data_IF_168705808110
#
_entry.id   IF_168705808110
#
_cell.length_a   1.000
_cell.length_b   1.000
_cell.length_c   1.000
_cell.angle_alpha   90.00
_cell.angle_beta   90.00
_cell.angle_gamma   90.00
#
_symmetry.space_group_name_H-M   'P 1'
#
loop_
_entity.id
_entity.type
_entity.pdbx_description
1 polymer ?
#
# COMPACT_ATOMS: atom_id res chain seq x y z
N UNK A 1 6.86 12.70 49.94
CA UNK A 1 6.34 13.36 49.29
C UNK A 1 6.64 13.28 47.61
N UNK A 2 6.33 13.15 47.33
CA UNK A 2 6.73 12.51 45.56
C UNK A 2 6.04 13.86 44.79
N UNK A 3 6.83 14.43 44.05
CA UNK A 3 6.27 15.30 43.20
C UNK A 3 6.07 14.94 42.05
N UNK A 4 4.34 15.08 41.43
CA UNK A 4 3.65 14.87 40.02
C UNK A 4 4.17 15.61 39.26
N UNK A 5 4.58 15.59 37.95
CA UNK A 5 4.52 16.20 36.70
C UNK A 5 4.18 17.02 36.85
N UNK A 6 3.56 18.22 36.50
CA UNK A 6 2.46 19.06 36.09
C UNK A 6 3.17 19.72 34.95
N UNK A 7 1.83 19.57 33.51
CA UNK A 7 2.06 20.25 32.61
C UNK A 7 0.86 21.33 32.36
N UNK A 8 1.42 22.30 32.57
CA UNK A 8 0.53 23.90 32.71
C UNK A 8 -0.39 24.01 31.07
N UNK A 9 -1.33 23.56 31.21
CA UNK A 9 -2.11 23.99 30.14
C UNK A 9 -3.53 24.80 30.97
N UNK A 10 -3.45 26.45 30.79
CA UNK A 10 -4.71 26.99 31.02
C UNK A 10 -5.50 26.70 32.35
N UNK A 11 -5.66 27.30 32.98
CA UNK A 11 -6.38 27.90 34.82
C UNK A 11 -7.71 26.62 34.72
N UNK A 12 -7.92 25.85 34.30
CA UNK A 12 -9.22 24.72 34.78
C UNK A 12 -8.34 23.43 35.35
N UNK A 13 -8.32 22.72 36.12
CA UNK A 13 -7.47 21.77 36.24
C UNK A 13 -8.75 20.46 36.24
N UNK A 14 -8.73 20.04 35.07
CA UNK A 14 -9.43 18.88 34.35
C UNK A 14 -8.33 17.86 35.16
N UNK A 15 -9.58 17.45 36.30
CA UNK A 15 -9.12 16.25 37.35
C UNK A 15 -9.45 15.40 36.93
N UNK A 16 -9.33 13.98 36.22
CA UNK A 16 -9.73 12.49 36.04
C UNK A 16 -10.82 12.41 37.44
N UNK A 17 -12.27 11.65 36.67
CA UNK A 17 -12.90 11.18 38.06
C UNK A 17 -12.26 9.91 39.08
N UNK A 18 -12.35 10.21 40.70
CA UNK A 18 -11.64 9.34 41.37
C UNK A 18 -11.65 7.54 40.40
N UNK A 19 -12.18 7.21 40.59
CA UNK A 19 -12.96 5.87 39.71
C UNK A 19 -12.14 5.63 38.46
N UNK A 20 -12.45 6.84 37.54
CA UNK A 20 -11.30 6.28 36.23
C UNK A 20 -9.94 6.62 36.31
N UNK A 21 -9.35 7.50 37.44
CA UNK A 21 -8.21 7.34 37.68
C UNK A 21 -7.75 6.11 39.01
N UNK A 22 -8.46 5.70 39.75
CA UNK A 22 -8.34 4.15 40.20
C UNK A 22 -8.14 2.77 38.78
N UNK A 23 -9.15 3.19 37.91
CA UNK A 23 -9.14 2.08 37.28
C UNK A 23 -8.08 2.09 35.94
N UNK A 24 -7.31 3.23 35.84
CA UNK A 24 -6.00 3.45 35.22
C UNK A 24 -4.98 3.05 35.64
N UNK A 25 -4.52 3.45 37.13
CA UNK A 25 -3.50 3.23 37.85
C UNK A 25 -3.79 1.52 38.20
N UNK A 26 -4.73 0.81 37.93
CA UNK A 26 -4.95 -0.53 38.97
C UNK A 26 -3.84 -1.52 37.78
N UNK A 27 -2.94 -2.17 38.33
CA UNK A 27 -1.99 -2.92 37.48
C UNK A 27 -2.68 -3.81 36.66
N UNK A 28 -2.33 -4.25 35.22
CA UNK A 28 -3.23 -5.03 34.63
C UNK A 28 -3.04 -6.21 34.81
N UNK A 29 -4.46 -6.82 34.63
CA UNK A 29 -4.15 -8.47 35.10
C UNK A 29 -4.97 -9.52 34.47
N UNK A 30 -5.02 -10.41 34.48
CA UNK A 30 -6.20 -11.37 33.64
C UNK A 30 -7.57 -10.84 33.40
N UNK A 31 -8.11 -9.97 34.63
CA UNK A 31 -9.40 -9.36 35.12
C UNK A 31 -9.57 -8.47 33.51
N UNK A 32 -10.69 -8.43 32.58
CA UNK A 32 -10.73 -7.65 31.65
C UNK A 32 -11.17 -5.98 31.61
N UNK A 33 -11.59 -5.93 32.74
CA UNK A 33 -11.44 -4.43 33.12
C UNK A 33 -10.03 -3.79 33.56
N UNK A 34 -9.32 -4.58 34.07
CA UNK A 34 -8.18 -3.88 34.16
C UNK A 34 -7.24 -4.32 33.28
N UNK A 35 -7.60 -4.66 31.63
CA UNK A 35 -6.88 -4.70 30.70
C UNK A 35 -6.04 -3.19 29.70
N UNK A 36 -5.22 -3.06 29.26
CA UNK A 36 -4.88 -1.87 28.72
C UNK A 36 -5.66 -1.57 27.51
N UNK A 37 -7.01 -2.37 26.49
CA UNK A 37 -7.80 -2.14 25.53
C UNK A 37 -8.69 -1.24 26.48
N UNK A 38 -9.18 -1.72 27.69
CA UNK A 38 -10.37 -1.50 28.46
C UNK A 38 -10.31 0.38 29.03
N UNK A 39 -9.06 -0.16 29.59
CA UNK A 39 -8.34 1.56 30.19
C UNK A 39 -8.29 2.53 29.18
N UNK A 40 -7.82 2.65 28.07
CA UNK A 40 -7.58 2.95 26.73
C UNK A 40 -9.13 3.64 26.43
N UNK A 41 -10.32 2.19 26.58
CA UNK A 41 -11.41 2.60 26.11
C UNK A 41 -12.36 3.59 27.21
N UNK A 42 -11.99 3.27 28.35
CA UNK A 42 -12.94 4.37 29.04
C UNK A 42 -11.97 5.65 29.03
N UNK A 43 -10.82 6.09 28.72
CA UNK A 43 -10.32 7.37 28.84
C UNK A 43 -11.26 7.92 26.70
N UNK A 44 -11.06 7.27 25.94
CA UNK A 44 -11.66 7.62 24.56
C UNK A 44 -13.30 7.89 25.21
N UNK A 45 -14.00 7.03 25.64
CA UNK A 45 -15.31 7.56 26.31
C UNK A 45 -15.49 8.90 27.33
N UNK A 46 -14.81 8.74 27.81
CA UNK A 46 -14.81 10.07 28.78
C UNK A 46 -14.01 11.36 28.12
N UNK A 47 -13.41 11.12 26.99
CA UNK A 47 -13.17 12.20 26.32
C UNK A 47 -14.51 12.43 25.54
N UNK A 48 -15.29 11.76 25.25
CA UNK A 48 -16.75 11.85 24.41
C UNK A 48 -15.74 12.91 23.14
N UNK A 49 -16.79 13.93 22.92
CA UNK A 49 -16.77 15.05 21.83
C UNK A 49 -16.28 16.29 22.31
N UNK A 50 -15.70 16.41 23.14
CA UNK A 50 -15.20 17.32 23.63
C UNK A 50 -13.90 18.03 23.69
N UNK A 51 -13.63 19.36 22.79
CA UNK A 51 -12.13 19.38 22.18
C UNK A 51 -11.21 19.15 23.32
N UNK A 52 -11.75 20.27 24.54
CA UNK A 52 -10.70 20.39 25.94
C UNK A 52 -10.29 19.24 26.54
N UNK A 53 -11.39 18.38 26.27
CA UNK A 53 -11.24 16.83 27.19
C UNK A 53 -10.20 15.85 26.35
N UNK A 54 -10.57 16.12 24.99
CA UNK A 54 -9.59 15.27 24.23
C UNK A 54 -8.22 15.84 24.14
N UNK A 55 -7.45 16.95 24.14
CA UNK A 55 -6.56 17.34 24.48
C UNK A 55 -5.80 17.28 25.55
N UNK A 56 -6.33 17.57 26.52
CA UNK A 56 -5.61 17.02 28.18
C UNK A 56 -5.41 15.39 28.12
N UNK A 57 -6.36 14.68 27.84
CA UNK A 57 -6.67 12.89 27.72
C UNK A 57 -5.28 12.97 26.64
N UNK A 58 -5.13 13.29 25.61
CA UNK A 58 -4.14 13.13 24.44
C UNK A 58 -5.10 11.81 23.60
N UNK A 59 -6.57 11.80 23.85
CA UNK A 59 -7.05 10.72 22.91
C UNK A 59 -8.23 11.00 22.63
N UNK A 60 -8.93 10.83 21.66
CA UNK A 60 -10.66 10.76 21.27
C UNK A 60 -10.76 9.94 20.18
N UNK A 61 -12.41 9.71 19.86
CA UNK A 61 -12.71 9.25 18.43
C UNK A 61 -12.58 10.15 17.47
N UNK A 62 -12.35 9.59 15.91
CA UNK A 62 -12.53 10.72 14.72
C UNK A 62 -13.66 10.25 14.02
N UNK A 63 -14.12 8.78 14.28
CA UNK A 63 -15.13 8.03 13.69
C UNK A 63 -15.73 7.14 15.02
N UNK A 64 -16.48 6.51 14.64
CA UNK A 64 -16.81 5.34 15.07
C UNK A 64 -16.06 3.83 15.42
N UNK A 65 -15.14 4.45 14.37
CA UNK A 65 -13.74 2.90 14.76
C UNK A 65 -12.92 3.55 14.33
N UNK A 66 -12.66 4.54 14.10
CA UNK A 66 -11.15 5.58 14.26
C UNK A 66 -11.30 6.74 15.38
N UNK A 67 -9.63 6.25 16.17
CA UNK A 67 -9.50 7.30 17.07
C UNK A 67 -8.03 7.64 17.08
N UNK A 68 -7.72 9.09 17.82
CA UNK A 68 -6.34 9.89 18.05
C UNK A 68 -5.70 9.63 19.15
N UNK A 69 -4.40 9.35 18.93
CA UNK A 69 -3.82 9.50 19.86
C UNK A 69 -2.99 10.33 20.32
N UNK A 70 -2.13 11.19 20.99
CA UNK A 70 -1.15 12.04 21.38
C UNK A 70 -0.08 11.38 22.19
N UNK A 71 0.55 10.47 21.65
CA UNK A 71 1.20 9.23 22.81
C UNK A 71 1.56 9.57 24.15
N UNK A 72 2.43 10.98 23.98
CA UNK A 72 3.07 11.68 24.72
C UNK A 72 1.94 12.12 26.17
N UNK A 73 1.08 12.54 25.86
CA UNK A 73 0.11 13.02 26.79
C UNK A 73 -0.39 11.58 27.65
N UNK A 74 -0.93 10.76 26.80
CA UNK A 74 -2.06 9.58 27.29
C UNK A 74 -0.83 8.74 27.56
N UNK A 75 0.30 8.59 27.40
CA UNK A 75 1.52 8.16 28.10
C UNK A 75 1.73 8.52 29.62
N UNK A 76 1.61 9.62 29.53
CA UNK A 76 1.55 10.77 30.96
C UNK A 76 0.33 10.46 32.02
N UNK A 77 -0.90 10.29 31.19
CA UNK A 77 -2.45 10.40 31.83
C UNK A 77 -2.42 8.76 32.56
N UNK A 78 -1.90 8.28 31.37
CA UNK A 78 -1.76 6.77 31.94
C UNK A 78 -0.52 6.26 32.96
N UNK A 79 0.51 7.07 32.90
CA UNK A 79 1.21 6.61 33.78
C UNK A 79 2.41 5.37 33.28
N UNK A 80 2.66 5.40 31.66
CA UNK A 80 3.25 4.24 31.18
C UNK A 80 3.96 5.10 30.53
N UNK A 81 5.41 3.97 30.38
CA UNK A 81 6.65 4.67 29.74
C UNK A 81 6.06 4.59 27.72
N UNK A 82 6.57 5.53 27.08
CA UNK A 82 6.21 5.52 25.46
C UNK A 82 6.45 3.92 24.52
N UNK A 83 7.42 3.94 24.92
CA UNK A 83 7.57 2.40 24.90
C UNK A 83 6.44 0.90 25.22
N UNK A 84 6.61 1.30 26.03
CA UNK A 84 5.30 0.12 26.84
C UNK A 84 3.61 0.83 26.04
N UNK A 85 3.64 1.68 26.24
CA UNK A 85 2.61 2.33 25.06
C UNK A 85 2.35 2.04 23.68
N UNK A 86 3.36 1.89 22.93
CA UNK A 86 3.88 1.50 22.14
C UNK A 86 3.67 -0.11 21.62
N UNK A 87 4.25 -0.97 22.61
CA UNK A 87 3.77 -2.31 23.04
C UNK A 87 3.02 -3.06 22.69
N UNK A 88 2.11 -2.13 23.73
CA UNK A 88 0.59 -2.35 24.37
C UNK A 88 -0.40 -2.27 22.70
N UNK A 89 0.03 -1.34 22.33
CA UNK A 89 -1.23 -0.92 20.77
C UNK A 89 -0.16 -1.61 19.98
N UNK A 90 0.32 -2.24 19.63
CA UNK A 90 1.42 -2.78 18.61
C UNK A 90 0.88 -4.93 19.15
N UNK A 91 1.09 -5.18 20.09
CA UNK A 91 0.56 -6.59 20.86
C UNK A 91 -0.64 -6.91 20.93
N UNK A 92 -1.39 -5.62 21.02
CA UNK A 92 -3.10 -6.17 20.92
C UNK A 92 -3.32 -5.60 19.40
N UNK A 93 -2.95 -5.94 18.75
CA UNK A 93 -3.14 -5.46 17.39
C UNK A 93 -3.95 -4.08 16.65
N UNK A 94 -3.34 -2.95 17.22
CA UNK A 94 -3.92 -2.18 16.75
C UNK A 94 -3.15 -1.30 15.74
N UNK A 95 -3.89 -1.19 14.77
CA UNK A 95 -3.64 -0.63 13.76
C UNK A 95 -2.86 0.88 13.52
N UNK A 96 -1.97 1.65 13.17
CA UNK A 96 -1.94 2.64 12.85
C UNK A 96 -2.21 3.50 11.75
N UNK A 97 -3.04 4.17 10.93
CA UNK A 97 -3.47 4.43 9.92
C UNK A 97 -2.45 6.22 9.54
N UNK A 98 -2.59 7.03 10.25
CA UNK A 98 -1.75 8.36 10.42
C UNK A 98 -0.27 8.03 11.00
N UNK A 99 0.99 8.55 10.74
CA UNK A 99 2.33 8.98 11.53
C UNK A 99 1.75 10.37 11.83
N UNK A 100 2.94 10.24 13.02
CA UNK A 100 2.84 11.83 13.93
C UNK A 100 3.05 12.75 13.14
N UNK A 101 1.41 13.34 13.34
CA UNK A 101 1.05 14.55 12.36
C UNK A 101 0.63 15.53 13.95
N UNK A 102 2.02 16.05 14.40
CA UNK A 102 1.79 17.68 15.53
C UNK A 102 2.01 16.58 16.59
N UNK A 103 2.37 15.86 16.94
CA UNK A 103 1.80 15.18 18.21
C UNK A 103 1.26 14.07 18.24
N UNK A 104 0.43 13.89 17.09
CA UNK A 104 -1.21 13.42 16.86
C UNK A 104 -0.61 11.93 16.16
N UNK A 105 -1.18 10.71 16.52
CA UNK A 105 -1.49 9.73 15.65
C UNK A 105 -2.38 9.30 15.43
N UNK A 106 -3.35 8.50 14.36
CA UNK A 106 -4.74 7.94 14.18
C UNK A 106 -4.23 6.39 14.01
N UNK A 107 -5.79 5.53 14.36
CA UNK A 107 -5.44 4.17 15.18
C UNK A 107 -6.81 3.29 14.91
N UNK A 108 -6.89 2.68 14.35
CA UNK A 108 -8.12 1.41 14.12
C UNK A 108 -7.59 0.15 15.02
N UNK A 109 -8.72 -0.53 15.38
CA UNK A 109 -8.52 -1.90 14.93
C UNK A 109 -10.24 -2.75 15.30
N UNK A 110 -10.24 -3.73 14.60
CA UNK A 110 -11.43 -4.63 14.31
C UNK A 110 -12.16 -4.60 16.13
N UNK A 111 -13.60 -4.34 15.91
CA UNK A 111 -14.29 -4.25 17.26
C UNK A 111 -13.92 -3.80 17.96
N UNK A 112 -12.93 -2.66 18.38
CA UNK A 112 -12.88 -1.70 18.91
C UNK A 112 -13.27 -0.35 18.58
N UNK A 113 -14.95 -0.05 18.65
CA UNK A 113 -15.49 0.58 18.32
C UNK A 113 -16.00 1.40 19.53
N UNK A 114 -16.45 2.83 19.34
CA UNK A 114 -17.54 3.79 20.29
C UNK A 114 -17.98 3.04 20.91
N UNK A 115 -18.87 2.07 20.62
CA UNK A 115 -20.17 1.21 21.35
C UNK A 115 -19.33 -0.02 22.05
N UNK A 116 -18.00 -0.27 21.87
CA UNK A 116 -17.66 -1.89 22.31
C UNK A 116 -18.00 -1.95 23.72
N UNK A 117 -18.04 -3.45 24.06
CA UNK A 117 -18.43 -3.69 25.50
C UNK A 117 -17.18 -3.87 25.82
N UNK A 118 -17.08 -4.55 27.79
CA UNK A 118 -16.49 -5.02 28.35
C UNK A 118 -15.69 -6.54 27.83
N UNK A 119 -17.00 -7.14 27.32
CA UNK A 119 -17.30 -8.43 26.87
C UNK A 119 -15.94 -8.69 25.46
N UNK A 120 -16.64 -7.59 24.70
CA UNK A 120 -16.09 -7.32 23.23
C UNK A 120 -14.00 -7.18 23.39
N UNK A 121 -13.90 -5.97 24.42
CA UNK A 121 -13.05 -5.78 25.12
C UNK A 121 -11.76 -6.51 25.98
N UNK A 122 -12.38 -8.15 25.89
CA UNK A 122 -12.27 -9.03 26.60
C UNK A 122 -11.30 -10.24 26.01
N UNK A 123 -11.99 -9.83 24.99
CA UNK A 123 -11.44 -10.72 23.58
C UNK A 123 -10.25 -10.20 23.04
N UNK A 124 -9.94 -8.91 23.30
CA UNK A 124 -8.97 -8.33 23.22
C UNK A 124 -7.36 -8.55 24.03
N UNK A 125 -7.02 -10.04 23.51
CA UNK A 125 -5.89 -10.52 24.39
C UNK A 125 -4.40 -10.82 23.49
N UNK A 126 -3.06 -10.27 24.03
CA UNK A 126 -2.31 -10.83 23.33
C UNK A 126 -2.67 -12.47 22.93
N UNK A 127 -2.89 -12.03 21.50
CA UNK A 127 -2.46 -13.67 20.75
C UNK A 127 -1.36 -14.28 20.65
N UNK A 128 -1.26 -14.69 21.76
CA UNK A 128 0.08 -16.18 21.52
C UNK A 128 -0.24 -17.33 20.91
N UNK A 129 -1.56 -17.70 20.78
CA UNK A 129 -2.26 -18.73 19.79
C UNK A 129 -2.69 -18.88 18.85
N UNK A 130 -3.20 -17.50 18.54
CA UNK A 130 -3.65 -17.42 17.11
C UNK A 130 -2.97 -16.98 15.98
N UNK A 131 -1.89 -16.75 16.61
CA UNK A 131 -1.19 -16.22 15.38
C UNK A 131 0.15 -16.87 15.26
N UNK A 132 0.14 -18.19 14.55
CA UNK A 132 0.75 -18.79 13.74
C UNK A 132 0.17 -18.64 12.18
N UNK A 133 -0.76 -18.34 11.89
CA UNK A 133 -1.21 -18.17 10.23
C UNK A 133 -1.10 -16.69 9.93
N UNK A 134 -0.82 -15.46 11.17
CA UNK A 134 -0.93 -14.19 10.91
C UNK A 134 0.27 -13.56 11.05
N UNK A 135 0.99 -14.18 12.18
CA UNK A 135 1.91 -13.59 12.83
C UNK A 135 2.88 -14.08 11.90
N UNK A 136 3.39 -14.78 10.95
CA UNK A 136 4.97 -14.95 10.18
C UNK A 136 4.89 -13.76 9.24
N UNK A 137 3.92 -12.58 9.24
CA UNK A 137 3.62 -11.55 8.37
C UNK A 137 4.75 -10.06 8.76
N UNK A 138 4.83 -9.86 10.64
CA UNK A 138 5.27 -8.93 11.14
C UNK A 138 6.12 -8.82 12.05
N UNK A 139 7.70 -9.71 11.56
CA UNK A 139 8.82 -10.10 12.27
C UNK A 139 9.68 -9.28 11.39
N UNK A 140 9.92 -8.20 11.80
CA UNK A 140 11.20 -7.87 11.05
C UNK A 140 11.49 -5.96 11.39
N UNK A 141 11.26 -5.71 12.68
CA UNK A 141 11.88 -4.12 13.12
C UNK A 141 13.56 -4.45 13.91
N UNK A 142 14.49 -4.93 13.13
CA UNK A 142 15.57 -4.05 13.17
C UNK A 142 15.88 -3.47 11.86
N UNK A 143 15.34 -2.35 11.77
CA UNK A 143 15.42 -1.74 10.16
C UNK A 143 15.24 -0.42 10.37
N UNK A 144 16.15 0.42 10.92
CA UNK A 144 16.17 2.21 11.01
C UNK A 144 17.25 2.33 9.66
N UNK A 145 18.35 1.60 9.90
CA UNK A 145 19.75 1.98 8.47
C UNK A 145 19.65 1.62 7.36
N UNK A 146 18.79 0.30 7.12
CA UNK A 146 18.94 -0.58 6.10
C UNK A 146 17.47 -0.09 4.87
N UNK A 147 16.18 0.14 5.50
CA UNK A 147 15.32 0.61 4.77
C UNK A 147 15.48 2.19 3.89
N UNK A 148 16.31 3.31 4.78
CA UNK A 148 16.64 4.24 4.51
C UNK A 148 17.68 4.54 3.06
N UNK A 149 18.25 3.64 2.87
CA UNK A 149 19.57 3.10 1.77
C UNK A 149 18.46 2.94 0.48
N UNK A 150 17.30 2.39 1.00
CA UNK A 150 16.38 1.69 -0.47
C UNK A 150 15.39 2.48 -0.68
N UNK A 151 14.94 3.30 -0.05
CA UNK A 151 14.20 4.43 0.02
C UNK A 151 15.20 5.48 -0.67
N UNK A 152 16.39 5.85 -1.18
CA UNK A 152 17.10 6.13 -1.68
C UNK A 152 17.68 5.98 -3.22
N UNK A 153 17.15 4.53 -3.32
CA UNK A 153 17.33 3.86 -4.69
C UNK A 153 16.21 4.28 -5.53
N UNK A 154 15.16 4.14 -4.86
CA UNK A 154 13.67 4.83 -5.03
C UNK A 154 13.11 5.67 -5.41
N UNK A 155 14.22 6.68 -5.30
CA UNK A 155 13.85 8.46 -5.40
C UNK A 155 13.96 8.47 -7.00
N UNK A 156 14.57 8.11 -7.91
CA UNK A 156 14.46 7.62 -8.81
C UNK A 156 13.38 7.52 -10.18
N UNK A 157 12.76 6.35 -9.17
CA UNK A 157 11.43 6.07 -9.79
C UNK A 157 9.96 6.83 -9.45
N UNK A 158 10.25 7.82 -10.45
CA UNK A 158 9.03 8.43 -10.67
C UNK A 158 7.10 8.25 -10.92
N UNK A 159 6.29 8.31 -9.93
CA UNK A 159 5.30 7.99 -10.71
C UNK A 159 4.07 9.75 -10.79
N UNK A 160 3.62 9.22 -11.61
CA UNK A 160 2.28 10.76 -11.40
C UNK A 160 1.08 10.47 -11.60
N UNK A 161 0.09 11.65 -11.34
CA UNK A 161 -1.22 11.43 -10.84
C UNK A 161 -1.61 10.46 -9.53
N UNK A 162 -0.91 10.58 -8.65
CA UNK A 162 -1.03 9.80 -7.39
C UNK A 162 0.01 10.52 -6.26
N UNK A 163 -1.37 10.87 -5.24
CA UNK A 163 -1.11 11.82 -4.41
C UNK A 163 0.54 11.13 -3.25
N UNK A 164 1.15 12.32 -3.22
CA UNK A 164 2.42 11.71 -1.90
C UNK A 164 2.20 11.11 -0.56
N UNK A 165 1.41 10.59 -0.16
CA UNK A 165 0.93 9.78 0.81
C UNK A 165 0.98 8.44 -0.06
N UNK A 166 0.57 8.26 -1.41
CA UNK A 166 -0.26 6.94 -2.11
C UNK A 166 1.49 6.64 -2.62
N UNK A 167 2.11 7.11 -3.04
CA UNK A 167 3.64 7.15 -3.34
C UNK A 167 4.44 6.45 -2.12
N UNK A 168 4.22 7.48 -1.02
CA UNK A 168 5.50 6.43 0.18
C UNK A 168 4.59 5.02 0.47
N UNK A 169 3.45 5.01 0.33
CA UNK A 169 3.20 3.52 0.54
C UNK A 169 3.22 2.58 -0.33
N UNK A 170 3.35 3.03 -1.99
CA UNK A 170 3.52 2.05 -2.50
C UNK A 170 5.25 1.48 -2.28
N UNK A 171 5.94 2.96 -2.65
CA UNK A 171 7.66 2.69 -2.49
C UNK A 171 7.57 1.49 -1.17
N UNK A 172 6.72 1.49 0.19
CA UNK A 172 6.72 0.83 1.32
C UNK A 172 6.51 -0.88 0.94
N UNK A 173 5.84 -0.91 0.53
CA UNK A 173 4.88 -1.93 0.11
C UNK A 173 5.74 -2.78 -1.29
N UNK A 174 6.04 -2.04 -1.87
CA UNK A 174 6.81 -2.66 -3.02
C UNK A 174 8.78 -3.19 -2.11
N UNK A 175 9.03 -2.36 -1.64
CA UNK A 175 10.19 -3.00 -0.69
C UNK A 175 10.12 -4.12 0.56
N UNK A 176 8.95 -4.56 0.59
CA UNK A 176 7.88 -5.12 1.82
C UNK A 176 8.45 -6.28 0.85
N UNK A 177 7.64 -6.43 -0.44
CA UNK A 177 7.53 -7.37 -1.37
C UNK A 177 8.80 -7.95 -2.11
N UNK A 178 10.04 -6.84 -2.13
CA UNK A 178 10.90 -7.77 -2.83
C UNK A 178 12.15 -8.47 -1.82
N UNK A 179 11.80 -7.79 -0.83
CA UNK A 179 12.35 -8.28 0.60
C UNK A 179 11.83 -9.76 0.99
N UNK A 180 10.47 -9.75 0.87
CA UNK A 180 9.83 -11.69 0.64
C UNK A 180 10.52 -12.42 -0.49
N UNK A 181 10.51 -11.34 -1.51
CA UNK A 181 10.94 -12.18 -2.75
C UNK A 181 12.53 -12.71 -2.59
N UNK A 182 13.59 -12.04 -1.67
CA UNK A 182 14.63 -12.05 -1.28
C UNK A 182 14.56 -13.20 -0.66
N UNK A 183 13.85 -13.17 0.84
CA UNK A 183 13.65 -14.25 1.58
C UNK A 183 12.88 -15.75 1.12
N UNK A 184 12.20 -15.77 0.13
CA UNK A 184 11.14 -16.82 -0.51
C UNK A 184 13.14 -17.14 -1.79
N UNK A 185 13.65 -17.09 -1.74
CA UNK A 185 15.04 -17.48 -3.00
C UNK A 185 15.93 -17.86 -1.96
N UNK A 186 16.10 -18.36 -0.84
CA UNK A 186 16.60 -18.66 0.27
C UNK A 186 18.06 -17.24 0.63
N UNK A 187 17.39 -16.29 0.74
CA UNK A 187 18.31 -15.72 1.11
C UNK A 187 19.48 -14.50 0.02
N UNK A 188 19.11 -14.72 -1.49
CA UNK A 188 19.98 -14.45 -2.26
C UNK A 188 19.64 -13.22 -2.90
N UNK A 189 20.81 -12.42 -2.76
CA UNK A 189 20.67 -10.79 -2.82
C UNK A 189 20.80 -10.04 -4.24
N UNK A 190 20.88 -11.14 -4.93
CA UNK A 190 21.22 -10.90 -6.33
C UNK A 190 20.05 -11.89 -7.47
N UNK A 191 19.64 -11.48 -8.24
CA UNK A 191 18.95 -12.50 -9.20
C UNK A 191 19.52 -12.35 -10.66
N UNK A 192 19.53 -13.53 -11.20
CA UNK A 192 19.47 -13.25 -12.72
C UNK A 192 17.85 -13.00 -13.25
N UNK A 193 17.67 -12.46 -14.21
CA UNK A 193 16.28 -12.23 -15.20
C UNK A 193 15.87 -13.53 -14.61
N UNK A 194 15.93 -14.90 -15.12
CA UNK A 194 15.40 -15.96 -14.87
C UNK A 194 14.86 -16.65 -13.75
N UNK A 195 15.75 -16.33 -13.20
CA UNK A 195 15.60 -16.27 -11.43
C UNK A 195 14.26 -15.28 -10.93
N UNK A 196 14.52 -14.32 -10.85
CA UNK A 196 13.57 -13.37 -10.75
C UNK A 196 12.00 -13.65 -11.47
N UNK A 197 11.93 -13.75 -13.14
CA UNK A 197 10.72 -14.10 -13.66
C UNK A 197 10.29 -15.46 -13.09
N UNK A 198 10.85 -16.23 -12.71
CA UNK A 198 10.34 -17.98 -11.90
C UNK A 198 9.80 -17.07 -10.43
N UNK A 199 10.44 -16.42 -9.52
CA UNK A 199 10.05 -15.65 -8.49
C UNK A 199 8.68 -15.37 -8.14
N UNK A 200 9.03 -14.55 -9.25
CA UNK A 200 7.70 -13.06 -9.31
C UNK A 200 6.20 -13.87 -9.76
N UNK A 201 6.53 -15.06 -10.88
CA UNK A 201 5.64 -15.68 -11.53
C UNK A 201 4.55 -16.68 -10.25
N UNK A 202 5.85 -17.10 -9.60
CA UNK A 202 5.29 -18.49 -8.63
C UNK A 202 4.07 -17.32 -7.45
N UNK A 203 4.80 -16.02 -7.33
CA UNK A 203 4.36 -14.79 -6.21
C UNK A 203 2.78 -14.73 -7.03
N UNK A 204 2.93 -13.98 -8.04
CA UNK A 204 1.57 -13.25 -8.70
C UNK A 204 0.78 -13.88 -9.51
N UNK A 205 1.11 -14.66 -9.66
CA UNK A 205 0.46 -15.93 -10.23
C UNK A 205 -0.88 -16.07 -10.13
N UNK A 206 -2.35 -15.51 -10.74
CA UNK A 206 -3.88 -16.23 -10.30
C UNK A 206 -3.84 -17.28 -9.71
N UNK A 207 -5.18 -17.95 -9.02
CA UNK A 207 -5.01 -19.30 -8.37
C UNK A 207 -5.20 -20.36 -9.39
N UNK A 208 -5.92 -20.10 -10.64
CA UNK A 208 -6.17 -21.18 -11.43
C UNK A 208 -5.06 -20.48 -12.94
N UNK A 209 -4.37 -19.67 -13.18
CA UNK A 209 -2.99 -19.90 -13.80
C UNK A 209 -2.11 -20.83 -13.47
N UNK A 210 -1.63 -21.22 -14.95
CA UNK A 210 -0.73 -22.21 -14.86
C UNK A 210 0.91 -21.50 -14.71
N UNK A 211 1.58 -22.00 -14.19
CA UNK A 211 2.99 -21.11 -13.52
C UNK A 211 3.64 -20.55 -14.96
N UNK A 212 3.43 -21.57 -15.97
CA UNK A 212 4.22 -21.93 -17.36
C UNK A 212 3.56 -20.62 -18.15
N UNK A 213 2.51 -20.42 -18.36
CA UNK A 213 1.62 -19.28 -18.84
C UNK A 213 2.43 -17.58 -18.02
N UNK A 214 2.35 -17.61 -16.46
CA UNK A 214 2.72 -16.39 -15.66
C UNK A 214 4.12 -16.19 -15.90
N UNK A 215 5.11 -17.08 -16.11
CA UNK A 215 5.90 -16.92 -16.27
C UNK A 215 6.05 -16.16 -17.81
N UNK A 216 5.78 -16.50 -18.67
CA UNK A 216 5.62 -16.51 -20.13
C UNK A 216 5.25 -14.81 -20.26
N UNK A 217 4.06 -14.54 -19.73
CA UNK A 217 3.88 -13.05 -19.78
C UNK A 217 4.29 -12.05 -18.62
N UNK A 218 5.01 -12.57 -18.02
CA UNK A 218 6.05 -11.29 -17.18
C UNK A 218 7.19 -11.31 -17.81
N UNK A 219 7.76 -12.56 -18.49
CA UNK A 219 9.15 -12.16 -19.51
C UNK A 219 8.65 -11.28 -20.51
N UNK A 220 7.47 -11.37 -20.59
CA UNK A 220 7.05 -10.16 -21.79
C UNK A 220 7.26 -9.15 -21.58
N UNK A 221 6.82 -8.64 -20.38
CA UNK A 221 6.51 -7.00 -19.90
C UNK A 221 7.35 -7.00 -19.00
N UNK A 222 8.37 -7.47 -18.50
CA UNK A 222 9.67 -7.07 -17.52
C UNK A 222 10.76 -6.93 -18.30
N UNK A 223 10.68 -5.25 -18.25
CA UNK A 223 11.47 -4.98 -18.91
C UNK A 223 12.60 -4.20 -17.92
N UNK A 224 13.90 -5.07 -18.04
CA UNK A 224 15.37 -4.90 -17.16
C UNK A 224 16.58 -4.89 -17.89
N UNK A 225 17.42 -3.86 -18.35
CA UNK A 225 18.68 -3.30 -18.86
C UNK A 225 19.82 -4.57 -18.45
N UNK A 226 20.17 -4.93 -17.45
CA UNK A 226 20.88 -5.67 -17.21
C UNK A 226 20.28 -7.11 -16.76
N UNK A 227 20.30 -8.36 -17.72
CA UNK A 227 19.79 -9.32 -17.50
C UNK A 227 20.19 -10.13 -16.13
N UNK A 228 21.78 -9.70 -16.15
CA UNK A 228 22.52 -10.56 -15.27
C UNK A 228 22.38 -10.34 -13.70
N UNK A 229 21.73 -9.08 -13.35
CA UNK A 229 21.31 -8.91 -11.95
C UNK A 229 19.95 -7.64 -11.92
N UNK A 230 18.85 -8.40 -11.98
CA UNK A 230 17.66 -7.82 -11.56
C UNK A 230 17.42 -6.57 -10.13
N UNK A 231 17.49 -5.53 -10.25
CA UNK A 231 17.64 -4.62 -8.91
C UNK A 231 15.95 -4.53 -8.41
N UNK A 232 16.32 -3.91 -7.38
CA UNK A 232 14.48 -3.16 -6.53
C UNK A 232 14.16 -2.16 -7.41
N UNK A 233 15.37 -1.61 -8.46
CA UNK A 233 14.41 -0.49 -9.04
C UNK A 233 13.83 -0.85 -10.40
N UNK A 234 14.39 -1.75 -10.94
CA UNK A 234 13.59 -2.50 -11.95
C UNK A 234 12.21 -3.39 -11.24
N UNK A 235 12.47 -4.08 -10.18
CA UNK A 235 11.28 -4.56 -9.74
C UNK A 235 9.87 -3.30 -9.33
N UNK A 236 10.79 -2.37 -8.62
CA UNK A 236 9.40 -1.11 -8.82
C UNK A 236 9.37 -0.18 -9.89
N UNK A 237 9.86 -0.31 -10.85
CA UNK A 237 9.41 -0.10 -12.08
C UNK A 237 8.60 -0.94 -12.92
N UNK A 238 8.41 -2.07 -12.58
CA UNK A 238 7.43 -3.22 -12.44
C UNK A 238 6.01 -3.14 -11.90
N UNK A 239 6.12 -2.91 -10.85
CA UNK A 239 4.84 -2.84 -9.81
C UNK A 239 4.40 -0.77 -10.21
N UNK A 240 5.18 -0.16 -10.76
CA UNK A 240 4.32 1.01 -10.98
C UNK A 240 3.34 0.71 -12.24
N UNK A 241 4.07 0.22 -13.34
CA UNK A 241 3.03 -0.13 -14.54
C UNK A 241 1.95 -1.24 -14.02
N UNK A 242 2.16 -2.29 -13.63
CA UNK A 242 0.90 -3.03 -13.18
C UNK A 242 0.13 -3.29 -12.18
N UNK A 243 0.44 -2.69 -10.43
CA UNK A 243 0.94 -2.99 -9.52
C UNK A 243 -1.20 -2.51 -9.12
N UNK A 244 -1.67 -2.74 -7.98
CA UNK A 244 -1.00 -3.35 -6.70
C UNK A 244 -0.95 -4.89 -6.65
N UNK A 245 -0.27 -5.78 -6.39
CA UNK A 245 0.34 -7.27 -6.49
C UNK A 245 -1.17 -7.93 -6.53
N UNK A 246 -2.36 -7.95 -5.43
CA UNK A 246 -3.44 -8.77 -5.75
C UNK A 246 -3.92 -8.96 -7.15
N UNK A 247 -3.73 -8.24 -8.00
CA UNK A 247 -4.06 -7.95 -8.96
C UNK A 247 -3.75 -7.89 -10.06
N UNK A 248 -2.10 -7.50 -9.87
CA UNK A 248 -1.17 -7.45 -10.75
C UNK A 248 -1.35 -8.03 -12.21
N UNK A 249 -1.32 -9.42 -12.19
CA UNK A 249 -1.60 -10.35 -13.69
C UNK A 249 -2.87 -10.42 -14.01
N UNK A 250 -4.02 -9.70 -13.74
CA UNK A 250 -4.80 -9.34 -13.80
C UNK A 250 -5.06 -7.83 -15.16
N UNK A 251 -4.22 -7.16 -14.42
CA UNK A 251 -4.00 -5.45 -15.28
C UNK A 251 -3.23 -5.76 -16.46
N UNK A 252 -1.94 -7.27 -16.05
CA UNK A 252 -1.46 -7.68 -17.22
C UNK A 252 -2.06 -8.19 -18.51
N UNK A 253 -2.77 -9.24 -17.78
CA UNK A 253 -3.93 -9.53 -19.10
C UNK A 253 -4.14 -8.89 -19.75
N UNK A 254 -5.59 -7.58 -18.94
CA UNK A 254 -6.26 -6.89 -19.29
C UNK A 254 -5.36 -5.96 -20.70
N UNK A 255 -4.56 -5.65 -20.35
CA UNK A 255 -3.30 -4.66 -20.82
C UNK A 255 -2.68 -5.57 -22.31
N UNK A 256 -2.41 -6.88 -21.79
CA UNK A 256 -2.12 -7.82 -23.58
C UNK A 256 -3.16 -8.05 -24.33
N UNK A 257 -4.37 -8.04 -23.94
CA UNK A 257 -5.64 -8.65 -24.69
C UNK A 257 -6.26 -7.32 -25.11
N UNK A 258 -5.65 -6.72 -24.69
CA UNK A 258 -6.17 -5.02 -25.32
C UNK A 258 -5.64 -4.56 -26.28
N UNK A 259 -4.47 -4.87 -26.10
CA UNK A 259 -3.31 -4.84 -27.24
C UNK A 259 -3.30 -5.52 -28.78
N UNK A 260 -3.65 -6.32 -28.09
CA UNK A 260 -4.02 -7.83 -29.35
C UNK A 260 -4.98 -7.42 -30.23
N UNK A 261 -6.49 -7.01 -29.45
CA UNK A 261 -7.78 -6.71 -30.27
C UNK A 261 -7.56 -5.34 -30.39
N UNK A 262 -6.57 -4.50 -30.60
CA UNK A 262 -6.57 -2.86 -31.28
C UNK A 262 -5.26 -2.98 -31.67
N UNK A 263 -4.86 -4.17 -32.64
CA UNK A 263 -3.75 -3.45 -33.75
C UNK A 263 -2.24 -3.72 -33.07
N UNK A 264 -2.45 -4.39 -32.20
CA UNK A 264 -0.88 -4.81 -31.10
C UNK A 264 -0.17 -3.70 -31.26
N UNK A 265 -0.67 -2.59 -30.20
CA UNK A 265 0.30 -1.29 -29.98
C UNK A 265 0.78 -1.32 -29.21
N UNK A 266 1.26 -2.03 -28.23
CA UNK A 266 2.02 -1.94 -27.07
C UNK A 266 3.58 -2.88 -27.44
N UNK A 267 4.15 -1.86 -27.32
CA UNK A 267 5.58 -2.37 -27.34
C UNK A 267 6.54 -1.82 -26.14
N UNK A 268 7.01 -3.20 -25.89
CA UNK A 268 7.80 -3.09 -24.28
C UNK A 268 9.25 -2.89 -24.95
N UNK A 269 9.75 -1.87 -24.65
CA UNK A 269 11.53 -1.84 -24.68
C UNK A 269 11.29 -0.55 -23.95
N UNK A 270 13.18 -0.82 -23.78
CA UNK A 270 13.73 0.18 -22.72
C UNK A 270 14.18 1.64 -23.56
N UNK A 271 14.20 1.52 -25.00
CA UNK A 271 14.45 2.56 -25.26
C UNK A 271 13.31 2.92 -26.59
N UNK A 272 12.52 3.87 -26.56
CA UNK A 272 11.49 4.17 -27.41
C UNK A 272 11.83 4.44 -28.65
N UNK A 273 12.95 5.48 -29.07
CA UNK A 273 13.59 6.60 -29.62
C UNK A 273 13.56 5.91 -31.02
N UNK A 274 13.80 4.78 -31.36
CA UNK A 274 13.30 3.90 -32.86
C UNK A 274 11.67 3.62 -33.11
N UNK A 275 11.02 4.13 -32.56
CA UNK A 275 9.83 3.40 -32.47
C UNK A 275 9.05 4.43 -33.37
N UNK A 276 8.62 3.61 -34.62
CA UNK A 276 7.39 4.58 -35.53
C UNK A 276 6.49 3.73 -36.01
N UNK A 277 4.94 4.14 -36.10
CA UNK A 277 3.93 3.73 -36.60
C UNK A 277 3.64 4.18 -37.56
N UNK A 278 4.00 5.03 -38.92
CA UNK A 278 3.35 6.10 -39.40
C UNK A 278 1.91 6.03 -39.87
N UNK A 279 1.25 4.71 -39.83
CA UNK A 279 -0.12 4.47 -40.39
C UNK A 279 -0.73 4.09 -39.40
N UNK A 280 -0.38 4.00 -38.16
CA UNK A 280 -1.22 3.18 -36.91
C UNK A 280 -0.76 3.88 -35.33
N UNK A 281 -0.97 2.92 -34.39
CA UNK A 281 -0.82 3.43 -33.12
C UNK A 281 0.03 2.62 -32.28
N UNK A 282 0.78 3.26 -31.45
CA UNK A 282 1.59 2.36 -30.73
C UNK A 282 1.63 3.03 -29.28
N UNK A 283 2.03 2.30 -28.46
CA UNK A 283 2.01 2.66 -27.25
C UNK A 283 3.50 1.94 -26.44
N UNK A 284 4.39 2.93 -25.77
CA UNK A 284 5.04 2.74 -24.60
C UNK A 284 5.03 3.34 -23.22
N UNK A 285 6.05 2.45 -22.69
CA UNK A 285 5.92 3.26 -20.88
C UNK A 285 7.17 4.20 -21.25
N UNK A 286 6.37 5.30 -20.63
CA UNK A 286 7.89 6.37 -20.05
C UNK A 286 8.99 6.35 -19.23
N UNK A 287 9.68 6.86 -19.64
CA UNK A 287 11.10 5.98 -19.30
C UNK A 287 11.13 7.19 -17.42
N UNK A 288 10.58 7.71 -17.78
CA UNK A 288 10.60 9.03 -16.69
C UNK A 288 9.34 8.73 -15.52
N UNK A 289 7.99 8.41 -16.03
CA UNK A 289 7.19 8.19 -15.37
C UNK A 289 6.52 7.11 -15.59
N UNK A 290 7.10 6.13 -14.59
CA UNK A 290 6.98 4.82 -14.63
C UNK A 290 5.61 3.72 -14.19
N UNK A 291 4.69 4.46 -13.82
CA UNK A 291 3.25 3.87 -14.04
C UNK A 291 2.68 4.63 -15.73
N UNK A 292 3.02 5.34 -16.59
CA UNK A 292 2.21 5.88 -17.31
C UNK A 292 2.81 5.37 -19.15
N UNK A 293 1.53 5.00 -19.66
CA UNK A 293 2.07 4.80 -21.00
C UNK A 293 1.75 5.98 -21.90
N UNK A 294 2.59 6.15 -22.99
CA UNK A 294 2.55 7.03 -23.56
C UNK A 294 2.24 6.38 -25.08
N UNK A 295 0.97 6.40 -25.66
CA UNK A 295 0.65 6.79 -26.89
C UNK A 295 0.84 7.42 -27.69
N UNK A 296 0.99 6.82 -29.50
CA UNK A 296 1.17 8.07 -30.64
C UNK A 296 0.25 7.18 -31.55
N UNK A 297 -0.37 7.93 -32.44
CA UNK A 297 -0.53 7.85 -33.18
C UNK A 297 -0.42 8.97 -34.36
N UNK A 298 0.04 7.80 -36.07
CA UNK A 298 0.29 8.00 -37.12
C UNK A 298 1.56 9.56 -36.76
N UNK A 299 2.61 9.08 -35.83
CA UNK A 299 3.55 9.75 -35.26
C UNK A 299 3.56 11.12 -34.94
N UNK A 300 1.87 11.73 -34.81
CA UNK A 300 1.41 13.01 -34.89
C UNK A 300 1.19 13.12 -33.33
N UNK A 301 0.30 12.79 -32.97
CA UNK A 301 -0.71 12.61 -31.88
C UNK A 301 -0.16 11.87 -30.54
N UNK A 302 -0.20 12.61 -29.41
CA UNK A 302 0.96 11.84 -28.11
C UNK A 302 -0.48 11.88 -27.03
N UNK A 303 -0.80 10.83 -26.61
CA UNK A 303 -1.70 10.90 -25.28
C UNK A 303 -1.31 9.71 -24.02
N UNK A 304 -1.34 10.56 -22.67
CA UNK A 304 -0.89 9.47 -22.07
C UNK A 304 -1.94 8.97 -21.01
N UNK A 305 -1.84 7.85 -20.54
CA UNK A 305 -2.55 7.04 -19.87
C UNK A 305 -2.14 6.61 -18.68
N UNK A 306 -2.07 7.13 -17.62
CA UNK A 306 -1.19 6.38 -15.63
C UNK A 306 -2.31 5.40 -15.46
N UNK A 307 -1.41 4.06 -15.05
CA UNK A 307 -1.84 3.02 -14.02
C UNK A 307 -1.50 3.86 -12.38
N UNK A 308 -3.14 3.84 -11.74
CA UNK A 308 -3.15 3.91 -10.42
C UNK A 308 -2.40 2.98 -9.46
N UNK A 309 -1.59 2.82 -8.86
CA UNK A 309 -0.81 1.47 -8.41
C UNK A 309 -1.35 1.34 -6.86
N UNK A 310 -2.34 2.01 -6.55
CA UNK A 310 -3.09 1.71 -5.50
C UNK A 310 -4.84 0.80 -5.83
N UNK A 311 -4.93 1.00 -6.64
CA UNK A 311 -6.60 -0.01 -6.78
C UNK A 311 -6.30 -0.79 -7.58
N UNK A 312 -6.75 -2.16 -6.87
CA UNK A 312 -6.74 -2.93 -7.53
C UNK A 312 -7.93 -2.91 -8.98
N UNK A 313 -7.97 -4.04 -9.68
CA UNK A 313 -8.54 -3.88 -11.29
C UNK A 313 -10.04 -4.20 -10.79
N UNK A 314 -10.21 -4.76 -9.39
CA UNK A 314 -11.96 -5.29 -9.14
C UNK A 314 -12.50 -4.18 -8.36
N UNK A 315 -11.46 -3.29 -7.54
CA UNK A 315 -12.10 -2.50 -7.12
C UNK A 315 -12.22 -0.92 -7.16
N UNK A 316 -11.94 -0.73 -8.51
CA UNK A 316 -12.52 0.36 -9.45
C UNK A 316 -11.63 0.94 -11.01
N UNK A 317 -12.14 2.11 -10.55
CA UNK A 317 -11.23 2.87 -11.76
C UNK A 317 -9.32 2.89 -11.70
N UNK A 318 -8.65 2.14 -12.54
CA UNK A 318 -7.54 1.91 -12.08
C UNK A 318 -6.93 2.66 -13.24
N UNK A 319 -6.92 3.52 -14.14
CA UNK A 319 -6.82 4.32 -15.19
C UNK A 319 -7.11 5.47 -15.03
N UNK A 320 -6.37 6.36 -15.49
CA UNK A 320 -6.62 8.18 -15.86
C UNK A 320 -5.61 8.63 -16.57
N UNK A 321 -5.94 9.19 -17.88
CA UNK A 321 -5.78 9.83 -18.76
C UNK A 321 -5.05 11.59 -18.33
N UNK A 322 -4.66 11.78 -19.33
CA UNK A 322 -4.22 13.69 -19.44
C UNK A 322 -5.11 14.29 -18.63
N UNK A 323 -6.08 14.08 -18.92
CA UNK A 323 -7.40 15.09 -18.85
C UNK A 323 -8.53 15.06 -17.01
N UNK A 324 -7.84 13.55 -16.65
CA UNK A 324 -8.11 13.14 -15.55
C UNK A 324 -9.61 12.46 -15.24
N UNK A 325 -9.93 11.90 -16.36
CA UNK A 325 -10.94 10.97 -17.24
C UNK A 325 -10.04 9.32 -16.11
N UNK A 326 -11.33 8.75 -15.32
CA UNK A 326 -10.73 7.59 -15.43
C UNK A 326 -11.58 6.60 -15.84
N UNK A 327 -10.48 5.21 -15.58
CA UNK A 327 -11.42 4.25 -16.80
C UNK A 327 -11.28 3.20 -15.71
N UNK A 328 -12.31 1.81 -15.91
CA UNK A 328 -12.10 0.31 -15.02
C UNK A 328 -11.17 -0.01 -15.64
N UNK A 329 -11.29 -0.40 -16.68
CA UNK A 329 -10.13 -1.32 -17.64
C UNK A 329 -9.42 -0.42 -19.29
N UNK A 330 -8.72 -1.14 -19.18
CA UNK A 330 -7.81 -0.79 -20.72
C UNK A 330 -8.93 -0.85 -21.92
N UNK A 331 -9.80 -2.27 -21.88
CA UNK A 331 -10.89 -2.34 -22.52
C UNK A 331 -11.64 -0.73 -22.55
N UNK A 332 -12.56 -0.73 -21.46
CA UNK A 332 -13.40 0.59 -21.05
C UNK A 332 -12.31 2.19 -22.05
N UNK A 333 -11.30 2.09 -21.57
CA UNK A 333 -10.63 2.93 -22.14
C UNK A 333 -10.97 3.70 -23.76
N UNK A 334 -10.58 1.93 -24.94
CA UNK A 334 -10.50 1.60 -25.72
C UNK A 334 -11.73 2.25 -26.49
N UNK A 335 -12.90 1.48 -25.84
CA UNK A 335 -14.85 1.54 -25.65
C UNK A 335 -14.97 3.09 -25.98
N UNK A 336 -13.85 3.93 -24.90
CA UNK A 336 -14.52 5.30 -25.10
C UNK A 336 -13.76 6.51 -25.82
N UNK A 337 -12.45 5.71 -26.25
CA UNK A 337 -11.13 6.25 -26.94
C UNK A 337 -11.40 5.57 -28.18
N UNK A 338 -12.23 5.57 -29.05
CA UNK A 338 -11.80 4.55 -30.17
C UNK A 338 -10.89 5.27 -31.50
N UNK A 339 -9.58 5.24 -31.17
CA UNK A 339 -8.79 5.82 -31.72
C UNK A 339 -8.80 4.58 -32.82
N UNK A 340 -9.00 5.41 -34.29
CA UNK A 340 -9.51 4.50 -35.40
C UNK A 340 -8.29 3.64 -36.00
N UNK A 341 -8.23 2.46 -35.26
CA UNK A 341 -7.48 1.35 -35.74
C UNK A 341 -8.61 1.05 -37.06
N UNK A 342 -7.61 1.30 -38.27
CA UNK A 342 -8.68 0.87 -39.21
C UNK A 342 -8.37 -0.66 -39.46
N UNK A 343 -9.37 -1.80 -39.28
CA UNK A 343 -9.34 -3.22 -39.83
C UNK A 343 -8.66 -3.05 -40.34
N UNK A 344 -7.61 -4.15 -40.66
CA UNK A 344 -7.05 -4.41 -42.10
C UNK A 344 -8.19 -4.97 -42.98
N UNK A 345 -8.92 -4.50 -44.24
CA UNK A 345 -9.64 -4.60 -44.84
C UNK A 345 -9.09 -6.35 -45.53
N UNK A 346 -10.09 -7.28 -44.79
CA UNK A 346 -9.66 -8.39 -45.69
C UNK A 346 -9.42 -8.01 -47.16
N UNK A 347 -8.41 -8.67 -47.29
CA UNK A 347 -7.70 -8.68 -48.63
C UNK A 347 -8.20 -10.29 -49.00
N UNK A 348 -9.38 -10.33 -49.36
CA UNK A 348 -9.47 -12.09 -50.14
C UNK A 348 -8.65 -11.76 -51.51
N UNK A 349 -7.04 -12.52 -51.27
CA UNK A 349 -6.95 -12.90 -52.16
C UNK A 349 -5.34 -13.02 -51.56
N UNK A 350 -4.73 -14.53 -51.58
CA UNK A 350 -2.87 -14.76 -51.44
C UNK A 350 -2.67 -15.56 -50.44
N UNK A 351 -2.74 -16.57 -50.07
CA UNK A 351 -2.07 -17.45 -50.88
C UNK A 351 -0.58 -17.68 -50.04
N UNK A 352 -0.12 -18.94 -49.65
CA UNK A 352 1.14 -19.78 -49.77
C UNK A 352 2.17 -19.43 -48.68
N UNK A 353 2.53 -20.33 -47.90
CA UNK A 353 3.65 -20.96 -47.16
C UNK A 353 3.70 -20.38 -45.81
#
# INVERSE_FOLDING_TARGET
MNGYPVVEVGKDQIILPPDIHEMIKRKSSRDPSSRFANKLHILLKFAGSDPKMIEYIGAGWISDTQFRINKKRLGAVMEIKLNTLNVNLRDLGFQQLQQDKNGWTEWTREKFTITSTLSDLADITSDKNGQKDVAKQLKSSNIDDSQSSKFVILRDVMISKCDPEIQQQFRRFTVSIWDELIEASGGKTTFTLDDFIFLAARRFRISKQSLKNATQLIRVIFLCADTTQVTLSDFTKFMAKFGPEETLMEKVGGMLSSSNHHGNWLNVTTDPSGLSNPDGLYGYFDNTEQNCIIFVYQNIFTFKVWNRVNVASSDGKYLVDQNDNEYDSWEQFFQINPMKIQEPSLNPLGVFW
#
